data_IF_621770137894
#
_entry.id   IF_621770137894
#
_cell.length_a   1.000
_cell.length_b   1.000
_cell.length_c   1.000
_cell.angle_alpha   90.00
_cell.angle_beta   90.00
_cell.angle_gamma   90.00
#
_symmetry.space_group_name_H-M   'P 1'
#
loop_
_entity.id
_entity.type
_entity.pdbx_description
1 polymer ?
#
# COMPACT_ATOMS: atom_id res chain seq x y z
N UNK A 1 20.93 5.77 -5.28
CA UNK A 1 19.98 6.55 -5.11
C UNK A 1 18.46 5.74 -5.26
N UNK A 2 17.70 6.21 -4.53
CA UNK A 2 16.08 5.40 -4.82
C UNK A 2 15.37 6.08 -6.06
N UNK A 3 14.85 5.17 -6.66
CA UNK A 3 13.79 5.38 -7.43
C UNK A 3 12.35 5.06 -7.99
N UNK A 4 11.57 5.91 -8.08
CA UNK A 4 10.53 5.07 -7.99
C UNK A 4 9.71 5.24 -9.70
N UNK A 5 9.34 3.86 -10.26
CA UNK A 5 8.92 4.12 -11.42
C UNK A 5 7.53 2.94 -11.76
N UNK A 6 7.07 3.07 -13.07
CA UNK A 6 6.05 2.07 -13.12
C UNK A 6 6.48 0.55 -13.49
N UNK A 7 6.10 -0.04 -12.58
CA UNK A 7 6.65 -1.86 -13.18
C UNK A 7 6.07 -1.89 -14.34
N UNK A 8 7.27 -2.99 -14.83
CA UNK A 8 7.11 -4.07 -16.14
C UNK A 8 6.55 -5.24 -15.77
N UNK A 9 6.60 -6.18 -16.52
CA UNK A 9 6.26 -7.70 -16.72
C UNK A 9 7.64 -8.32 -16.14
N UNK A 10 8.69 -7.48 -16.51
CA UNK A 10 10.01 -7.81 -15.86
C UNK A 10 10.17 -7.92 -14.48
N UNK A 11 9.50 -7.14 -13.62
CA UNK A 11 9.30 -6.88 -12.13
C UNK A 11 8.74 -7.78 -11.50
N UNK A 12 8.13 -8.77 -12.44
CA UNK A 12 7.16 -9.64 -11.73
C UNK A 12 7.42 -10.80 -10.26
N UNK A 13 8.35 -10.79 -10.63
CA UNK A 13 9.50 -11.87 -9.64
C UNK A 13 9.79 -11.48 -8.55
N UNK A 14 10.41 -9.99 -8.39
CA UNK A 14 10.84 -8.87 -7.37
C UNK A 14 9.62 -9.03 -6.84
N UNK A 15 8.68 -8.27 -7.27
CA UNK A 15 7.27 -7.90 -6.87
C UNK A 15 6.62 -8.89 -6.08
N UNK A 16 6.94 -10.21 -6.62
CA UNK A 16 6.12 -11.45 -5.60
C UNK A 16 7.11 -12.03 -4.57
N UNK A 17 7.93 -11.83 -4.67
CA UNK A 17 9.06 -11.92 -3.73
C UNK A 17 9.18 -11.15 -2.12
N UNK A 18 8.50 -9.61 -2.86
CA UNK A 18 8.08 -8.43 -1.59
C UNK A 18 6.91 -9.02 -1.44
N UNK A 19 5.96 -9.42 -1.59
CA UNK A 19 4.45 -9.44 -1.69
C UNK A 19 4.42 -10.90 -0.63
N UNK A 20 4.76 -11.92 -0.89
CA UNK A 20 4.89 -12.93 -0.19
C UNK A 20 5.90 -12.76 1.21
N UNK A 21 6.78 -12.34 1.09
CA UNK A 21 7.84 -11.55 2.56
C UNK A 21 6.90 -10.70 3.64
N UNK A 22 5.84 -9.94 2.95
CA UNK A 22 5.22 -9.14 3.35
C UNK A 22 3.95 -9.55 4.22
N UNK A 23 3.09 -10.24 3.12
CA UNK A 23 1.93 -11.20 3.24
C UNK A 23 1.97 -12.76 4.42
N UNK A 24 3.13 -13.39 4.35
CA UNK A 24 3.29 -14.37 4.89
C UNK A 24 3.54 -14.22 6.91
N UNK A 25 4.27 -13.08 7.44
CA UNK A 25 4.06 -12.90 9.03
C UNK A 25 2.43 -12.92 9.44
N UNK A 26 1.46 -12.63 8.15
CA UNK A 26 0.04 -12.51 8.75
C UNK A 26 -0.04 -11.15 9.94
N UNK A 27 0.50 -9.69 9.68
CA UNK A 27 0.63 -9.56 10.92
C UNK A 27 0.04 -7.54 10.67
N UNK A 28 -0.19 -7.82 8.98
CA UNK A 28 0.05 -6.05 8.22
C UNK A 28 -1.28 -6.08 6.95
N UNK A 29 -1.53 -7.19 6.55
CA UNK A 29 -2.32 -7.50 5.08
C UNK A 29 -3.41 -8.73 5.10
N UNK A 30 -4.65 -8.63 4.74
CA UNK A 30 -5.75 -9.55 5.13
C UNK A 30 -5.40 -10.84 4.04
N UNK A 31 -4.58 -10.42 2.96
CA UNK A 31 -4.28 -11.49 2.30
C UNK A 31 -4.08 -13.02 3.09
N UNK A 32 -4.58 -14.28 2.32
CA UNK A 32 -4.03 -15.25 3.58
C UNK A 32 -3.03 -15.71 3.29
N UNK A 33 -1.85 -15.78 4.20
CA UNK A 33 -0.80 -16.02 4.53
C UNK A 33 -0.35 -16.83 3.31
N UNK A 34 -1.00 -18.04 3.30
CA UNK A 34 -0.65 -19.24 2.66
C UNK A 34 -0.90 -18.54 0.85
N UNK A 35 -1.05 -17.68 0.61
CA UNK A 35 -1.36 -17.48 -0.94
C UNK A 35 -0.54 -17.63 -1.66
N UNK A 36 -0.49 -18.24 -3.21
CA UNK A 36 -0.04 -18.58 -4.17
C UNK A 36 0.34 -17.34 -5.14
N UNK A 37 1.39 -17.78 -5.63
CA UNK A 37 2.46 -16.64 -6.38
C UNK A 37 1.04 -15.87 -7.42
N UNK A 38 0.30 -17.28 -8.00
CA UNK A 38 -0.81 -16.66 -9.46
C UNK A 38 -1.78 -15.86 -9.03
N UNK A 39 -2.18 -16.04 -7.56
CA UNK A 39 -3.50 -15.19 -7.23
C UNK A 39 -2.55 -14.15 -6.43
N UNK A 40 -1.56 -13.76 -5.86
CA UNK A 40 -0.81 -12.43 -5.69
C UNK A 40 -0.65 -11.71 -6.59
N UNK A 41 -0.38 -12.24 -7.55
CA UNK A 41 0.01 -11.48 -8.33
C UNK A 41 -1.02 -11.09 -10.18
N UNK A 42 -2.01 -11.54 -9.83
CA UNK A 42 -3.19 -11.50 -10.36
C UNK A 42 -3.75 -10.36 -9.53
N UNK A 43 -3.81 -10.25 -8.18
CA UNK A 43 -4.40 -8.97 -7.46
C UNK A 43 -3.31 -7.84 -7.88
N UNK A 44 -2.09 -7.85 -7.44
CA UNK A 44 -1.34 -6.62 -7.33
C UNK A 44 -1.04 -6.31 -8.89
N UNK A 45 -0.82 -6.62 -9.78
CA UNK A 45 -0.57 -6.58 -11.16
C UNK A 45 -2.24 -6.50 -12.07
N UNK A 46 -3.12 -6.35 -11.57
CA UNK A 46 -4.55 -6.66 -12.05
C UNK A 46 -4.58 -5.35 -12.71
N UNK A 47 -5.37 -5.10 -14.00
CA UNK A 47 -5.32 -4.22 -15.10
C UNK A 47 -5.70 -2.92 -15.03
N UNK A 48 -6.81 -2.98 -13.40
CA UNK A 48 -7.26 -2.01 -12.67
C UNK A 48 -6.29 -0.93 -11.89
N UNK A 49 -5.34 -1.55 -11.62
CA UNK A 49 -4.00 -0.77 -10.90
C UNK A 49 -3.07 -0.01 -11.93
N UNK A 50 -2.38 0.76 -11.44
CA UNK A 50 -1.64 1.06 -11.97
C UNK A 50 -0.29 0.87 -10.27
N UNK A 51 0.74 -0.03 -11.13
CA UNK A 51 1.66 -0.99 -10.32
C UNK A 51 2.66 -0.09 -10.58
N UNK A 52 3.46 0.58 -9.26
CA UNK A 52 5.02 1.19 -9.52
C UNK A 52 5.86 0.41 -8.63
N UNK A 53 7.06 0.51 -8.65
CA UNK A 53 8.17 -0.40 -8.06
C UNK A 53 9.27 0.86 -7.58
N UNK A 54 9.89 0.64 -6.53
CA UNK A 54 11.13 1.96 -6.12
C UNK A 54 12.57 0.83 -5.97
N UNK A 55 13.13 0.96 -6.64
CA UNK A 55 14.62 0.75 -6.97
C UNK A 55 15.61 1.17 -6.26
N UNK A 56 16.73 0.69 -5.71
CA UNK A 56 17.77 0.86 -5.39
C UNK A 56 18.74 0.17 -5.60
N UNK A 57 19.87 0.73 -5.98
CA UNK A 57 20.95 -0.25 -6.46
C UNK A 57 20.84 -1.29 -7.64
N UNK A 58 19.83 -0.99 -8.80
CA UNK A 58 19.33 -2.18 -9.52
C UNK A 58 18.33 -3.27 -8.87
N UNK A 59 17.84 -3.23 -7.80
CA UNK A 59 17.05 -4.00 -6.75
C UNK A 59 15.79 -3.67 -6.26
N UNK A 60 14.80 -3.97 -6.89
CA UNK A 60 13.45 -3.78 -6.30
C UNK A 60 13.08 -3.66 -5.18
N UNK A 61 13.00 -2.69 -3.91
CA UNK A 61 12.43 -3.26 -2.87
C UNK A 61 11.62 -2.67 -2.73
N UNK A 62 10.56 -2.35 -2.83
CA UNK A 62 9.82 -1.89 -2.93
C UNK A 62 8.02 -1.86 -3.72
N UNK A 63 7.27 -2.10 -3.70
CA UNK A 63 6.46 -1.85 -4.64
C UNK A 63 4.86 -1.00 -3.74
N UNK A 64 4.28 -0.53 -4.88
CA UNK A 64 3.08 -0.01 -4.72
C UNK A 64 1.73 -0.27 -5.51
N UNK A 65 0.60 -0.07 -5.24
CA UNK A 65 -0.86 -0.09 -6.40
C UNK A 65 -1.53 1.57 -6.00
N UNK A 66 -1.81 1.85 -7.06
CA UNK A 66 -2.82 3.09 -7.01
C UNK A 66 -4.26 2.36 -7.75
N UNK A 67 -5.15 2.62 -7.19
CA UNK A 67 -6.61 2.50 -7.88
C UNK A 67 -7.93 3.51 -7.41
N UNK A 68 -8.49 3.45 -8.45
CA UNK A 68 -10.04 4.38 -7.69
C UNK A 68 -10.53 3.21 -6.64
N UNK A 69 -10.84 4.12 -5.25
CA UNK A 69 -11.04 3.57 -4.02
C UNK A 69 -12.78 2.74 -4.31
N UNK A 70 -13.10 3.56 -5.22
CA UNK A 70 -15.00 3.07 -5.53
C UNK A 70 -15.33 3.29 -7.14
N UNK A 71 -16.13 2.32 -7.49
CA UNK A 71 -16.37 2.76 -9.15
C UNK A 71 -17.19 4.11 -9.89
N UNK A 72 -17.73 4.82 -10.42
CA UNK A 72 -18.56 5.65 -11.13
C UNK A 72 -18.18 6.62 -10.42
N UNK A 73 -19.36 7.13 -9.03
CA UNK A 73 -19.76 8.52 -8.84
C UNK A 73 -18.80 8.12 -7.70
N UNK A 74 -18.52 7.31 -7.18
CA UNK A 74 -16.71 6.98 -6.31
C UNK A 74 -15.48 7.25 -6.53
N UNK A 75 -15.17 7.07 -8.36
CA UNK A 75 -14.26 7.11 -8.78
C UNK A 75 -13.39 8.15 -8.59
N UNK A 76 -12.98 9.34 -8.06
CA UNK A 76 -12.33 10.08 -7.79
C UNK A 76 -11.64 10.45 -6.69
N UNK A 77 -11.55 9.41 -5.59
CA UNK A 77 -11.32 8.66 -4.55
C UNK A 77 -10.00 7.61 -4.99
N UNK A 78 -8.51 7.89 -4.27
CA UNK A 78 -7.92 6.79 -4.93
C UNK A 78 -8.25 6.05 -3.80
N UNK A 79 -7.46 4.89 -3.82
CA UNK A 79 -7.19 3.59 -2.77
C UNK A 79 -5.46 3.53 -3.37
N UNK A 80 -4.81 3.18 -2.69
CA UNK A 80 -3.37 2.78 -2.60
C UNK A 80 -2.76 1.65 -1.65
N UNK A 81 -1.79 0.68 -1.85
CA UNK A 81 -1.30 0.04 -1.21
C UNK A 81 -0.07 -0.35 -1.52
N UNK A 82 0.64 -0.44 0.11
CA UNK A 82 2.31 -0.60 -0.25
C UNK A 82 2.73 -1.42 0.17
N UNK A 83 4.11 -2.01 0.13
CA UNK A 83 4.87 -2.97 0.27
C UNK A 83 6.40 -2.79 0.08
N UNK A 84 7.05 -2.85 1.29
CA UNK A 84 8.35 -2.82 1.33
C UNK A 84 9.32 -4.07 1.60
N UNK A 85 9.94 -4.24 0.84
CA UNK A 85 11.01 -6.06 1.54
C UNK A 85 11.71 -5.45 2.63
N UNK A 86 11.15 -6.50 3.55
CA UNK A 86 12.05 -6.17 4.73
C UNK A 86 13.36 -6.09 4.97
N UNK A 87 14.66 -6.28 3.99
CA UNK A 87 15.91 -5.92 4.55
C UNK A 87 16.05 -4.34 4.02
N UNK A 88 15.01 -3.72 3.32
CA UNK A 88 14.91 -2.36 3.13
C UNK A 88 14.12 -1.36 4.10
N UNK A 89 13.22 -2.14 5.30
CA UNK A 89 12.85 -1.38 6.33
C UNK A 89 13.45 -0.25 7.10
N UNK A 90 12.76 1.00 7.57
CA UNK A 90 13.95 1.79 7.78
C UNK A 90 14.55 2.93 6.96
N UNK A 91 14.96 2.73 5.62
CA UNK A 91 15.31 3.58 4.96
C UNK A 91 14.72 4.04 4.19
N UNK A 92 13.63 4.71 4.60
CA UNK A 92 12.88 5.71 3.96
C UNK A 92 11.87 5.22 2.89
N UNK A 93 11.98 3.95 2.35
CA UNK A 93 11.49 3.28 0.85
C UNK A 93 9.56 3.46 0.82
N UNK A 94 8.84 3.57 1.99
CA UNK A 94 7.81 3.67 2.47
C UNK A 94 7.23 5.11 2.39
N UNK A 95 8.14 6.02 2.93
CA UNK A 95 7.95 7.51 2.76
C UNK A 95 7.89 7.88 1.32
N UNK A 96 9.08 7.51 0.60
CA UNK A 96 9.06 8.02 -0.80
C UNK A 96 8.32 7.64 -1.47
N UNK A 97 7.27 6.42 -1.49
CA UNK A 97 6.64 5.65 -2.11
C UNK A 97 5.19 6.01 -2.06
N UNK A 98 4.87 6.39 -0.72
CA UNK A 98 3.77 7.66 -0.22
C UNK A 98 3.47 8.68 -1.07
N UNK A 99 4.69 9.47 -0.36
CA UNK A 99 4.82 10.89 -1.34
C UNK A 99 4.71 10.73 -2.95
N UNK A 100 5.32 9.74 -3.54
CA UNK A 100 5.12 9.52 -5.06
C UNK A 100 3.47 9.67 -5.32
N UNK A 101 3.14 8.15 -4.37
CA UNK A 101 1.54 7.90 -4.62
C UNK A 101 1.24 8.92 -4.92
N UNK A 102 1.01 9.96 -3.32
CA UNK A 102 0.02 11.42 -3.93
C UNK A 102 0.49 11.90 -4.98
N UNK A 103 1.52 12.31 -5.25
CA UNK A 103 1.75 13.06 -6.35
C UNK A 103 1.40 12.37 -7.67
N UNK A 104 1.02 10.96 -8.00
CA UNK A 104 0.72 10.36 -9.32
C UNK A 104 -0.89 10.43 -8.87
N UNK A 105 -1.16 10.24 -8.10
CA UNK A 105 -2.71 10.34 -7.59
C UNK A 105 -3.61 11.81 -8.08
N UNK A 106 -2.70 12.53 -7.82
CA UNK A 106 -2.97 14.17 -8.45
C UNK A 106 -3.34 14.26 -9.75
N UNK A 107 -1.39 13.62 -9.97
CA UNK A 107 -1.37 13.53 -11.39
C UNK A 107 -2.20 13.32 -12.24
N UNK A 108 -3.16 11.83 -11.97
CA UNK A 108 -4.23 10.88 -12.93
C UNK A 108 -5.62 11.47 -12.07
N UNK A 109 -5.54 12.70 -11.90
CA UNK A 109 -7.36 13.73 -11.13
C UNK A 109 -7.80 13.34 -10.36
N UNK A 110 -7.35 12.41 -8.91
CA UNK A 110 -7.87 12.26 -8.33
C UNK A 110 -8.35 13.25 -6.97
N UNK A 111 -9.27 13.43 -6.34
CA UNK A 111 -9.49 14.64 -5.34
C UNK A 111 -8.85 14.22 -3.97
N UNK A 112 -8.73 12.81 -3.69
CA UNK A 112 -8.12 12.69 -2.50
C UNK A 112 -7.81 11.33 -2.45
N UNK A 113 -7.09 10.42 -1.36
CA UNK A 113 -7.01 9.32 -1.04
C UNK A 113 -7.36 8.35 -0.01
N UNK A 114 -7.82 7.19 0.00
CA UNK A 114 -8.42 6.40 1.18
C UNK A 114 -7.72 5.14 1.38
N UNK A 115 -7.28 4.94 2.79
CA UNK A 115 -6.95 3.37 2.60
C UNK A 115 -8.12 2.95 4.00
N UNK A 116 -8.86 1.66 3.15
CA UNK A 116 -9.84 1.35 3.96
C UNK A 116 -9.09 0.47 4.82
N UNK A 117 -8.32 0.02 4.93
CA UNK A 117 -8.16 -1.00 6.08
C UNK A 117 -6.69 -0.80 6.62
N UNK A 118 -6.08 0.18 7.52
CA UNK A 118 -4.58 -0.06 7.87
C UNK A 118 -4.54 -0.44 9.59
N UNK A 119 -4.61 -1.27 9.38
CA UNK A 119 -3.82 -2.16 10.90
C UNK A 119 -3.58 -1.47 11.96
N UNK A 120 -3.98 -1.73 12.97
CA UNK A 120 -3.94 -0.56 13.79
C UNK A 120 -2.62 -0.93 14.51
N UNK A 121 -2.13 -2.01 14.92
CA UNK A 121 -0.71 -2.75 15.67
C UNK A 121 0.06 -2.16 14.50
N UNK A 122 -0.29 -1.81 13.60
CA UNK A 122 1.07 -1.18 12.26
C UNK A 122 1.34 0.14 12.38
N UNK A 123 2.15 0.30 13.63
CA UNK A 123 2.26 1.78 14.09
C UNK A 123 2.95 2.65 13.23
N UNK A 124 4.16 1.67 12.80
CA UNK A 124 5.07 2.73 12.03
C UNK A 124 4.26 3.16 10.80
N UNK A 125 3.38 2.55 10.15
CA UNK A 125 2.43 2.73 8.88
C UNK A 125 1.48 3.94 9.44
N UNK A 126 0.97 3.68 10.64
CA UNK A 126 -0.35 4.80 10.50
C UNK A 126 0.71 6.12 11.12
N UNK A 127 1.61 6.27 11.61
CA UNK A 127 2.53 7.35 11.70
C UNK A 127 2.85 7.64 10.56
N UNK A 128 3.35 7.03 9.52
CA UNK A 128 3.84 7.39 8.14
C UNK A 128 2.75 8.30 7.58
N UNK A 129 1.68 7.71 7.60
CA UNK A 129 0.30 7.99 6.87
C UNK A 129 0.07 9.70 7.24
N UNK A 130 0.10 9.51 9.02
CA UNK A 130 0.01 11.27 9.76
C UNK A 130 0.27 11.86 9.16
N UNK A 131 1.66 11.47 8.86
CA UNK A 131 2.58 12.32 8.58
C UNK A 131 2.50 13.57 7.15
N UNK A 132 2.28 12.42 6.16
CA UNK A 132 1.85 12.20 5.10
C UNK A 132 0.54 13.36 4.88
N UNK A 133 -0.22 13.41 6.29
CA UNK A 133 -1.33 14.39 5.48
C UNK A 133 -2.69 13.55 6.16
N UNK A 134 -2.57 11.97 6.39
CA UNK A 134 -3.82 11.33 6.02
C UNK A 134 -4.33 11.44 7.55
N UNK A 135 -5.76 11.64 7.68
CA UNK A 135 -6.71 11.11 9.25
C UNK A 135 -7.17 10.32 9.46
N UNK A 136 -7.24 9.59 10.68
CA UNK A 136 -8.23 8.49 11.16
C UNK A 136 -9.58 9.29 11.13
N UNK A 137 -10.26 8.55 10.26
CA UNK A 137 -11.92 8.94 10.24
C UNK A 137 -12.36 8.14 10.68
N UNK A 138 -12.17 6.89 10.89
CA UNK A 138 -12.97 5.59 11.43
C UNK A 138 -12.16 4.59 11.88
N UNK A 139 -12.64 3.95 12.78
CA UNK A 139 -12.10 2.85 13.75
C UNK A 139 -12.89 1.30 13.33
N UNK A 140 -12.24 0.50 12.88
CA UNK A 140 -13.21 -0.48 12.78
C UNK A 140 -12.93 -1.78 13.94
N UNK A 141 -13.42 -1.81 14.70
CA UNK A 141 -13.24 -2.66 15.70
C UNK A 141 -12.89 -4.30 15.73
N UNK A 142 -11.85 -5.11 15.68
CA UNK A 142 -11.80 -6.17 16.06
C UNK A 142 -12.23 -6.86 14.23
N UNK A 143 -11.43 -6.45 13.50
CA UNK A 143 -11.47 -6.78 11.98
C UNK A 143 -10.32 -7.33 11.39
N UNK A 144 -9.08 -7.40 12.33
CA UNK A 144 -8.08 -8.26 11.59
C UNK A 144 -7.75 -9.38 12.97
N UNK A 145 -7.51 -10.36 12.14
CA UNK A 145 -6.63 -11.73 12.61
C UNK A 145 -5.61 -11.86 12.74
N UNK A 146 -4.89 -10.61 13.61
CA UNK A 146 -3.59 -10.46 13.61
C UNK A 146 -2.86 -11.90 14.72
N UNK A 147 -1.81 -12.58 13.82
CA UNK A 147 -1.41 -13.86 13.83
C UNK A 147 -1.23 -14.44 15.54
N UNK A 148 0.21 -13.41 16.05
CA UNK A 148 -0.15 -13.42 17.59
C UNK A 148 -0.65 -12.77 18.56
N UNK A 149 -2.00 -11.91 18.24
CA UNK A 149 -2.06 -10.70 18.67
C UNK A 149 -3.78 -11.09 18.91
N UNK A 150 -4.75 -11.84 17.98
CA UNK A 150 -5.79 -12.12 18.10
C UNK A 150 -6.31 -11.11 17.22
N UNK A 151 -8.00 -10.84 17.53
CA UNK A 151 -8.53 -9.48 16.68
C UNK A 151 -7.89 -8.31 16.94
N UNK A 152 -7.22 -7.39 16.11
CA UNK A 152 -7.00 -5.88 16.32
C UNK A 152 -8.17 -4.98 15.27
N UNK A 153 -8.23 -3.79 16.07
CA UNK A 153 -8.61 -2.40 15.46
C UNK A 153 -8.15 -2.64 13.80
N UNK A 154 -8.74 -2.38 12.93
CA UNK A 154 -7.96 -1.61 11.92
C UNK A 154 -8.97 0.21 11.45
N UNK A 155 -8.14 0.94 10.65
CA UNK A 155 -8.19 2.15 10.68
C UNK A 155 -8.82 2.34 9.22
N UNK A 156 -9.80 3.42 8.98
CA UNK A 156 -9.67 3.83 7.43
C UNK A 156 -9.44 5.54 7.94
N UNK A 157 -8.24 5.54 7.15
CA UNK A 157 -7.56 6.69 6.51
C UNK A 157 -8.05 7.66 5.63
N UNK A 158 -7.87 9.27 5.52
CA UNK A 158 -8.52 9.92 4.16
C UNK A 158 -7.65 11.07 4.53
N UNK A 159 -7.28 11.28 3.19
CA UNK A 159 -6.42 12.72 2.63
C UNK A 159 -6.92 13.01 1.36
N UNK A 160 -7.94 14.24 1.55
CA UNK A 160 -7.83 15.12 0.66
C UNK A 160 -7.28 16.37 0.52
N UNK A 161 -7.23 16.52 -1.46
CA UNK A 161 -6.55 17.05 -2.17
C UNK A 161 -6.58 18.50 -2.52
N UNK A 162 -7.90 18.67 -1.87
CA UNK A 162 -8.33 20.05 -2.39
C UNK A 162 -7.53 21.06 -1.22
N UNK A 163 -7.37 21.78 -1.08
CA UNK A 163 -6.90 23.06 -0.30
C UNK A 163 -8.19 23.04 0.75
N UNK A 164 -8.63 23.14 2.16
CA UNK A 164 -9.03 23.79 2.31
C UNK A 164 -9.38 25.30 2.77
#
# INVERSE_FOLDING_TARGET
>A
MLQIRQATALDSAAIWDIFHAVVAPGDTYTFDPGIGREEGLAYWLHSSNWCYVAERERNIVGTYILRANQPGLGAHVANAAFMVSPGARGLGVGRAMGEHSLSEARRLGFRAMQFNFVVSTNEPAVRLWQQLGFKIVGTLPGVFRHREKGFVDAYVMFCSFDEA
#
